data_IF_052271119363
#
_entry.id   IF_052271119363
#
_cell.length_a   1.000
_cell.length_b   1.000
_cell.length_c   1.000
_cell.angle_alpha   90.00
_cell.angle_beta   90.00
_cell.angle_gamma   90.00
#
_symmetry.space_group_name_H-M   'P 1'
#
loop_
_entity.id
_entity.type
_entity.pdbx_description
1 polymer ?
#
# COMPACT_ATOMS: atom_id res chain seq x y z
N UNK A 1 -28.35 5.58 -14.56
CA UNK A 1 -26.89 6.05 -13.30
C UNK A 1 -26.56 4.60 -13.43
N UNK A 2 -25.30 4.23 -13.63
CA UNK A 2 -24.90 2.66 -13.51
C UNK A 2 -23.77 3.09 -12.20
N UNK A 3 -23.51 2.38 -11.12
CA UNK A 3 -22.89 2.62 -9.97
C UNK A 3 -21.97 1.49 -9.93
N UNK A 4 -20.80 1.52 -9.70
CA UNK A 4 -19.71 0.99 -9.22
C UNK A 4 -19.01 1.27 -8.12
N UNK A 5 -19.01 0.47 -7.40
CA UNK A 5 -17.72 0.32 -5.66
C UNK A 5 -16.35 1.17 -5.76
N UNK A 6 -15.88 1.81 -5.31
CA UNK A 6 -14.90 2.88 -4.81
C UNK A 6 -14.01 1.68 -4.19
N UNK A 7 -13.00 2.20 -4.03
CA UNK A 7 -11.77 1.16 -3.20
C UNK A 7 -12.08 0.90 -2.11
N UNK A 8 -11.68 -0.69 -1.34
CA UNK A 8 -11.51 -0.89 -0.19
C UNK A 8 -10.47 -0.40 1.10
N UNK A 9 -10.94 -0.24 2.01
CA UNK A 9 -10.06 0.40 3.06
C UNK A 9 -8.85 -0.24 2.82
N UNK A 10 -7.22 0.84 2.99
CA UNK A 10 -6.34 0.01 3.20
C UNK A 10 -5.89 -0.93 4.68
N UNK A 11 -5.67 -2.17 4.98
CA UNK A 11 -5.63 -2.53 5.99
C UNK A 11 -4.38 -2.33 6.46
N UNK A 12 -4.36 -2.18 7.77
CA UNK A 12 -2.54 -1.46 8.52
C UNK A 12 -2.30 -3.35 9.25
N UNK A 13 -0.83 -3.16 8.33
CA UNK A 13 -0.39 -4.34 9.22
C UNK A 13 1.24 -3.86 9.34
N UNK A 14 1.88 -4.73 10.51
CA UNK A 14 3.43 -4.40 10.94
C UNK A 14 4.06 -4.32 9.43
N UNK A 15 5.24 -3.82 9.56
CA UNK A 15 5.95 -3.72 8.48
C UNK A 15 7.04 -5.21 9.56
N UNK A 16 7.56 -6.04 8.22
CA UNK A 16 8.20 -7.14 8.45
C UNK A 16 9.69 -6.48 9.02
N UNK A 17 10.26 -7.03 10.32
CA UNK A 17 11.77 -6.34 11.04
C UNK A 17 12.88 -6.12 9.71
N UNK A 18 12.96 -7.43 8.83
CA UNK A 18 13.86 -7.39 7.61
C UNK A 18 13.74 -5.80 6.83
N UNK A 19 12.72 -5.71 6.25
CA UNK A 19 11.99 -4.55 5.38
C UNK A 19 12.14 -3.21 6.12
N UNK A 20 11.94 -3.18 7.68
CA UNK A 20 12.01 -2.33 7.90
C UNK A 20 13.26 -1.72 8.63
N UNK A 21 14.50 -2.58 8.67
CA UNK A 21 15.68 -2.67 8.78
C UNK A 21 16.36 -1.69 7.48
N UNK A 22 15.89 -2.67 6.62
CA UNK A 22 15.88 -1.86 5.08
C UNK A 22 15.97 -0.33 5.11
N UNK A 23 14.84 0.06 5.24
CA UNK A 23 14.35 1.14 5.34
C UNK A 23 15.33 1.93 5.89
N UNK A 24 15.84 1.50 7.52
CA UNK A 24 17.05 2.27 8.47
C UNK A 24 18.20 2.39 7.70
N UNK A 25 18.78 1.34 7.26
CA UNK A 25 19.94 1.33 6.36
C UNK A 25 20.06 2.24 5.96
N UNK A 26 19.11 2.74 4.57
CA UNK A 26 18.77 3.42 4.03
C UNK A 26 18.89 4.70 4.05
N UNK A 27 18.33 4.95 4.75
CA UNK A 27 17.45 6.65 5.00
C UNK A 27 18.90 7.88 5.58
N UNK A 28 19.88 7.11 5.87
CA UNK A 28 20.94 7.91 6.43
C UNK A 28 20.42 8.67 7.73
N UNK A 29 20.63 10.06 7.94
CA UNK A 29 20.21 11.00 8.40
C UNK A 29 18.76 11.32 8.64
N UNK A 30 17.73 10.73 7.94
CA UNK A 30 16.46 11.12 7.12
C UNK A 30 15.73 10.66 8.65
N UNK A 31 14.52 11.09 8.79
CA UNK A 31 13.18 10.40 9.66
C UNK A 31 12.71 9.22 9.07
N UNK A 32 12.72 8.14 9.72
CA UNK A 32 12.22 7.08 9.48
C UNK A 32 10.71 7.35 10.27
N UNK A 33 9.73 6.92 9.53
CA UNK A 33 8.22 6.93 10.59
C UNK A 33 7.46 5.27 10.13
N UNK A 34 7.28 4.87 11.11
CA UNK A 34 6.18 3.88 11.10
C UNK A 34 4.83 4.18 11.26
N UNK A 35 4.15 4.16 10.50
CA UNK A 35 2.78 4.15 10.77
C UNK A 35 1.56 3.27 11.71
N UNK A 36 1.43 3.72 12.71
CA UNK A 36 0.77 3.20 14.09
C UNK A 36 -0.44 2.57 13.35
N UNK A 37 -1.28 1.37 13.80
CA UNK A 37 -2.59 1.04 13.81
C UNK A 37 -3.57 2.15 14.35
N UNK A 38 -3.59 2.95 14.93
CA UNK A 38 -4.58 4.04 15.45
C UNK A 38 -4.26 5.48 14.16
N UNK A 39 -3.30 4.91 13.39
CA UNK A 39 -3.59 6.23 12.02
C UNK A 39 -4.23 6.14 11.47
N UNK A 40 -4.68 7.13 10.58
CA UNK A 40 -5.48 7.06 9.28
C UNK A 40 -5.08 8.37 8.53
N UNK A 41 -4.66 8.03 7.18
CA UNK A 41 -4.75 9.23 6.12
C UNK A 41 -6.27 9.06 5.50
N UNK A 42 -6.63 10.69 4.85
CA UNK A 42 -7.38 10.80 4.12
C UNK A 42 -7.14 10.37 2.63
N UNK A 43 -6.10 9.44 2.17
CA UNK A 43 -5.72 9.21 1.15
C UNK A 43 -6.79 7.86 0.45
N UNK A 44 -7.05 7.72 -0.51
CA UNK A 44 -7.60 6.49 -1.55
C UNK A 44 -6.71 6.09 -2.36
N UNK A 45 -7.10 4.83 -2.76
CA UNK A 45 -5.78 4.12 -3.00
C UNK A 45 -6.42 2.70 -3.36
N UNK A 46 -6.24 1.60 -4.74
CA UNK A 46 -7.03 0.86 -4.82
C UNK A 46 -5.80 -0.39 -4.38
N UNK A 47 -5.02 0.01 -3.86
CA UNK A 47 -3.76 -0.69 -2.72
C UNK A 47 -4.36 -1.97 -1.51
N UNK A 48 -5.61 -1.23 -1.31
CA UNK A 48 -6.54 -1.72 -0.28
C UNK A 48 -7.41 -2.76 -0.29
N UNK A 49 -7.47 -2.96 -2.30
CA UNK A 49 -8.11 -4.37 -2.45
C UNK A 49 -7.24 -5.30 -2.77
N UNK A 50 -6.31 -5.38 -3.10
CA UNK A 50 -4.63 -6.13 -3.41
C UNK A 50 -4.39 -6.64 -1.11
N UNK A 51 -4.29 -5.84 -0.59
CA UNK A 51 -4.58 -6.30 0.51
C UNK A 51 -5.71 -6.77 0.99
N UNK A 52 -6.92 -6.83 0.09
CA UNK A 52 -7.60 -7.64 1.32
C UNK A 52 -8.02 -9.30 0.89
N UNK A 53 -6.56 -9.71 0.07
CA UNK A 53 -5.97 -10.92 -0.55
C UNK A 53 -5.15 -11.33 0.03
N UNK A 54 -3.81 -10.39 -0.24
CA UNK A 54 -2.71 -11.12 -0.22
C UNK A 54 -1.75 -9.95 1.11
N UNK A 55 -0.64 -10.20 1.56
CA UNK A 55 0.42 -9.42 2.15
C UNK A 55 0.92 -8.16 1.43
N UNK A 56 0.38 -6.97 1.64
CA UNK A 56 1.15 -5.78 0.45
C UNK A 56 1.48 -4.71 2.10
N UNK A 57 2.94 -4.13 1.96
CA UNK A 57 3.04 -3.28 2.54
C UNK A 57 3.58 -2.37 1.63
N UNK A 58 3.24 -0.99 1.84
CA UNK A 58 3.36 0.04 1.69
C UNK A 58 4.06 1.46 2.22
N UNK A 59 5.30 2.01 1.69
CA UNK A 59 5.94 2.90 2.06
C UNK A 59 5.99 4.32 1.39
N UNK A 60 6.39 5.15 1.87
CA UNK A 60 6.59 6.46 0.79
C UNK A 60 7.91 6.91 1.06
N UNK A 61 8.72 8.02 0.76
CA UNK A 61 9.54 8.62 0.81
C UNK A 61 9.29 10.21 0.69
N UNK A 62 10.25 11.39 0.84
CA UNK A 62 9.80 12.70 0.98
C UNK A 62 10.97 12.45 -0.84
N UNK A 63 11.07 14.02 -0.98
CA UNK A 63 11.67 14.75 -2.44
C UNK A 63 10.77 15.27 -2.89
N UNK A 64 9.48 15.04 -2.39
CA UNK A 64 8.37 16.32 -2.90
C UNK A 64 8.08 17.13 -2.49
N UNK A 65 7.34 18.35 -3.07
CA UNK A 65 7.01 19.88 -2.11
C UNK A 65 5.44 19.84 -2.57
N UNK A 66 4.15 20.61 -2.11
CA UNK A 66 3.07 21.03 -2.22
C UNK A 66 2.32 19.80 -1.66
N UNK A 67 1.01 20.37 -2.01
CA UNK A 67 -0.26 19.00 -1.48
C UNK A 67 -0.18 17.80 -2.65
N UNK A 68 -0.75 16.39 -2.47
CA UNK A 68 -0.62 16.10 -3.73
C UNK A 68 -2.06 16.67 -4.22
N UNK A 69 -2.32 16.25 -5.57
CA UNK A 69 -3.19 16.94 -6.73
C UNK A 69 -3.15 18.62 -6.70
N UNK A 70 -2.32 19.30 -6.16
CA UNK A 70 -2.55 20.83 -5.60
C UNK A 70 -1.28 20.99 -7.06
N UNK A 71 -1.79 22.41 -7.53
CA UNK A 71 -1.04 22.75 -8.85
C UNK A 71 0.71 23.23 -8.38
N UNK A 72 0.66 23.60 -7.01
CA UNK A 72 2.25 23.68 -6.58
C UNK A 72 2.70 22.15 -5.80
N UNK A 73 2.69 20.94 -6.50
CA UNK A 73 2.66 19.86 -6.43
C UNK A 73 3.95 19.19 -7.43
N UNK A 74 5.39 19.63 -6.80
CA UNK A 74 6.74 19.34 -7.48
C UNK A 74 7.66 18.02 -7.23
N UNK A 75 8.08 17.95 -7.72
CA UNK A 75 9.71 16.88 -6.91
C UNK A 75 10.90 17.63 -7.11
N UNK A 76 11.49 17.57 -6.16
CA UNK A 76 12.75 18.75 -5.55
C UNK A 76 13.92 17.78 -5.36
N UNK A 77 13.91 16.84 -5.13
CA UNK A 77 14.85 15.90 -4.72
C UNK A 77 14.73 14.51 -5.24
N UNK A 78 14.94 14.51 -6.53
CA UNK A 78 15.06 13.05 -7.40
C UNK A 78 15.60 11.88 -6.60
N UNK A 79 16.87 12.28 -5.85
CA UNK A 79 17.82 11.05 -5.50
C UNK A 79 17.14 10.56 -4.25
N UNK A 80 16.16 11.35 -3.56
CA UNK A 80 15.22 10.87 -2.51
C UNK A 80 13.79 10.25 -3.11
N UNK A 81 13.75 11.09 -4.15
CA UNK A 81 11.78 10.33 -4.59
C UNK A 81 12.20 9.23 -5.77
N UNK A 82 13.50 8.81 -6.31
CA UNK A 82 13.21 8.21 -6.83
C UNK A 82 14.36 6.81 -6.41
N UNK A 83 15.81 7.39 -5.99
CA UNK A 83 16.78 6.48 -6.18
C UNK A 83 16.70 5.86 -4.78
N UNK A 84 16.25 6.40 -3.93
CA UNK A 84 16.64 6.45 -2.64
C UNK A 84 15.27 5.03 -2.43
N UNK A 85 14.14 5.63 -3.21
CA UNK A 85 12.73 4.78 -2.86
C UNK A 85 12.53 3.17 -3.81
N UNK A 86 14.15 3.46 -4.88
CA UNK A 86 14.18 2.22 -5.99
C UNK A 86 15.25 0.81 -4.95
N UNK A 87 15.99 2.01 -4.37
CA UNK A 87 17.36 1.42 -3.20
C UNK A 87 16.50 0.26 -2.25
N UNK A 88 15.58 0.84 -1.57
CA UNK A 88 14.46 0.98 -0.31
C UNK A 88 13.82 -0.65 -1.22
N UNK A 89 12.85 -0.84 -2.30
CA UNK A 89 12.28 -1.57 -2.53
C UNK A 89 13.40 -2.97 -3.35
N UNK A 90 14.90 -2.81 -3.60
CA UNK A 90 15.72 -3.51 -3.81
C UNK A 90 16.14 -4.47 -2.46
N UNK A 91 16.74 -3.50 -1.59
CA UNK A 91 17.15 -4.01 -0.34
C UNK A 91 15.87 -5.22 0.38
N UNK A 92 14.93 -4.07 0.79
CA UNK A 92 13.76 -4.59 1.05
C UNK A 92 13.34 -6.45 0.37
N UNK A 93 13.43 -6.76 -1.28
CA UNK A 93 12.75 -7.32 -1.64
C UNK A 93 13.99 -8.33 -1.30
N UNK A 94 15.31 -8.06 -1.12
CA UNK A 94 16.60 -9.12 -1.22
C UNK A 94 16.52 -10.11 1.01
N UNK A 95 16.11 -8.71 1.23
CA UNK A 95 16.04 -9.17 2.45
C UNK A 95 15.11 -10.37 3.26
N UNK A 96 13.85 -9.66 2.19
CA UNK A 96 12.77 -10.38 2.58
C UNK A 96 12.87 -12.20 1.48
N UNK A 97 13.35 -12.08 0.69
CA UNK A 97 13.76 -13.01 0.00
C UNK A 97 14.81 -14.11 0.18
N UNK A 98 15.96 -13.53 0.74
CA UNK A 98 17.30 -14.47 0.86
C UNK A 98 17.27 -15.54 1.99
N UNK A 99 18.06 -16.50 2.41
CA UNK A 99 18.10 -17.59 2.79
C UNK A 99 16.64 -18.60 2.94
N UNK A 100 16.33 -19.29 1.16
CA UNK A 100 15.13 -19.08 1.09
C UNK A 100 13.77 -19.03 1.24
N UNK A 101 13.86 -17.57 1.10
CA UNK A 101 12.36 -16.70 1.68
C UNK A 101 11.95 -17.36 3.20
N UNK A 102 12.89 -17.72 3.69
CA UNK A 102 12.11 -17.87 5.18
C UNK A 102 11.21 -16.74 5.64
N UNK A 103 11.55 -15.04 5.55
CA UNK A 103 10.79 -14.02 6.19
C UNK A 103 9.38 -14.09 5.68
N UNK A 104 9.16 -14.19 3.44
CA UNK A 104 8.38 -13.92 3.20
C UNK A 104 7.80 -15.49 3.18
N UNK A 105 7.95 -16.27 3.35
CA UNK A 105 7.36 -17.32 3.68
C UNK A 105 6.59 -17.25 5.08
N UNK A 106 6.74 -16.89 6.07
CA UNK A 106 6.36 -16.43 7.48
C UNK A 106 5.13 -15.47 7.28
N UNK A 107 5.60 -14.12 6.61
CA UNK A 107 4.98 -13.04 6.49
C UNK A 107 3.40 -13.31 5.75
N UNK A 108 3.62 -14.87 4.85
CA UNK A 108 2.58 -15.07 4.32
C UNK A 108 1.34 -15.93 4.83
N UNK A 109 2.20 -16.72 5.45
CA UNK A 109 1.19 -17.81 6.87
C UNK A 109 0.62 -17.00 7.91
N UNK A 110 1.32 -16.05 7.95
CA UNK A 110 0.76 -15.13 9.18
C UNK A 110 -0.33 -14.00 8.90
N UNK A 111 -0.71 -14.03 7.56
CA UNK A 111 -1.06 -13.37 6.68
C UNK A 111 -2.58 -13.81 7.15
N UNK A 112 -4.11 -12.85 7.21
CA UNK A 112 -5.27 -13.51 7.10
C UNK A 112 -6.07 -12.49 6.28
N UNK A 113 -6.16 -13.08 4.67
CA UNK A 113 -7.01 -12.17 4.05
C UNK A 113 -8.42 -11.99 4.32
N UNK A 114 -8.77 -11.19 4.15
CA UNK A 114 -10.29 -10.34 3.93
C UNK A 114 -11.19 -11.17 3.44
N UNK A 115 -10.48 -11.72 2.26
CA UNK A 115 -11.27 -12.89 1.32
C UNK A 115 -10.33 -14.16 0.73
N UNK A 116 -10.95 -15.34 0.64
CA UNK A 116 -10.22 -16.53 0.62
C UNK A 116 -10.10 -16.32 -0.45
N UNK A 117 -10.36 -16.28 -1.72
CA UNK A 117 -9.91 -15.68 -3.09
C UNK A 117 -10.68 -14.84 -3.69
N UNK A 118 -9.92 -14.70 -5.20
CA UNK A 118 -10.07 -13.27 -6.20
C UNK A 118 -11.88 -13.80 -6.31
N UNK A 119 -12.70 -14.34 -6.79
CA UNK A 119 -13.67 -15.10 -6.86
C UNK A 119 -14.54 -13.59 -5.45
N UNK A 120 -14.44 -14.48 -4.69
CA UNK A 120 -15.07 -13.62 -3.05
C UNK A 120 -14.86 -11.92 -3.08
N UNK A 121 -14.11 -11.44 -3.57
CA UNK A 121 -13.70 -10.64 -3.63
C UNK A 121 -14.59 -9.80 -4.72
N UNK A 122 -14.29 -10.52 -6.06
CA UNK A 122 -15.34 -9.78 -7.19
C UNK A 122 -16.53 -9.64 -6.78
N UNK A 123 -17.33 -11.32 -5.92
CA UNK A 123 -18.50 -11.18 -5.60
C UNK A 123 -19.10 -9.93 -4.99
N UNK A 124 -17.96 -9.89 -3.74
CA UNK A 124 -18.70 -8.65 -2.98
C UNK A 124 -18.67 -7.14 -3.48
N UNK A 125 -17.60 -6.97 -4.41
CA UNK A 125 -17.68 -5.68 -5.67
C UNK A 125 -18.53 -5.80 -6.41
N UNK A 126 -19.15 -6.55 -7.04
CA UNK A 126 -20.39 -6.85 -7.85
C UNK A 126 -21.47 -6.62 -7.06
N UNK A 127 -21.76 -6.48 -5.77
CA UNK A 127 -23.02 -7.04 -5.28
C UNK A 127 -23.51 -5.08 -4.92
N UNK A 128 -22.43 -4.10 -4.82
CA UNK A 128 -22.29 -3.06 -5.31
C UNK A 128 -23.09 -2.14 -6.38
N UNK A 129 -22.69 -3.06 -7.26
CA UNK A 129 -23.33 -2.40 -9.12
C UNK A 129 -24.73 -2.37 -8.83
N UNK A 130 -25.16 -1.34 -9.31
CA UNK A 130 -26.74 -1.00 -9.32
C UNK A 130 -26.91 -0.21 -10.85
N UNK A 131 -27.67 -0.32 -11.53
CA UNK A 131 -28.67 0.39 -12.77
C UNK A 131 -29.80 1.31 -11.84
N UNK A 132 -29.77 2.61 -11.70
CA UNK A 132 -30.70 3.72 -11.34
C UNK A 132 -31.48 4.46 -12.59
N UNK A 133 -32.28 4.04 -12.86
CA UNK A 133 -33.44 4.90 -13.75
C UNK A 133 -33.94 5.65 -13.24
N UNK A 134 -33.45 7.06 -13.37
CA UNK A 134 -34.60 8.30 -12.85
C UNK A 134 -35.68 8.09 -13.78
N UNK A 135 -36.70 8.61 -12.75
CA UNK A 135 -38.41 8.42 -13.40
C UNK A 135 -38.58 10.17 -13.71
N UNK A 136 -37.87 10.33 -15.14
CA UNK A 136 -38.58 11.64 -15.64
C UNK A 136 -40.24 12.17 -15.53
N UNK A 137 -40.87 12.81 -14.58
CA UNK A 137 -41.61 13.08 -15.13
C UNK A 137 -42.07 14.51 -15.56
#
# INVERSE_FOLDING_TARGET
>A
IETMPGYLPSLWQPAPEEMADAVKALAGEKTVYEVRPEEHSGGSTDVGDVQHLIPVITFNTGGAVGGLHQVDFDIVDEEEAYVLTAKIFALSAYRMLKDGAEVTKRTKQEYHPRFADKQEYIAFMDSFNKVEEADIE
#
